data_IF_769108851534
#
_entry.id   IF_769108851534
#
_cell.length_a   1.000
_cell.length_b   1.000
_cell.length_c   1.000
_cell.angle_alpha   90.00
_cell.angle_beta   90.00
_cell.angle_gamma   90.00
#
_symmetry.space_group_name_H-M   'P 1'
#
loop_
_entity.id
_entity.type
_entity.pdbx_description
1 polymer ?
#
# COMPACT_ATOMS: atom_id res chain seq x y z
N UNK A 1 10.61 -15.19 -11.45
CA UNK A 1 11.07 -14.92 -9.99
C UNK A 1 10.01 -14.40 -9.05
N UNK A 2 10.57 -15.05 -7.95
CA UNK A 2 8.97 -15.39 -7.06
C UNK A 2 9.50 -14.35 -6.23
N UNK A 3 8.02 -13.64 -5.54
CA UNK A 3 8.08 -13.07 -4.27
C UNK A 3 7.32 -12.92 -3.31
N UNK A 4 7.53 -12.52 -2.20
CA UNK A 4 6.15 -12.17 -1.28
C UNK A 4 6.10 -10.93 -0.80
N UNK A 5 4.67 -10.63 -1.01
CA UNK A 5 4.28 -9.51 -0.69
C UNK A 5 3.62 -9.49 1.05
N UNK A 6 4.56 -8.80 1.37
CA UNK A 6 4.08 -8.64 2.87
C UNK A 6 3.22 -7.45 3.15
N UNK A 7 1.94 -8.01 2.91
CA UNK A 7 0.76 -7.49 3.29
C UNK A 7 -0.55 -7.90 3.68
N UNK A 8 -1.26 -8.22 4.53
CA UNK A 8 -2.66 -8.43 4.37
C UNK A 8 -3.84 -7.89 4.05
N UNK A 9 -3.62 -6.90 3.20
CA UNK A 9 -4.83 -6.36 2.76
C UNK A 9 -4.93 -6.84 1.37
N UNK A 10 -6.30 -7.64 1.39
CA UNK A 10 -6.80 -8.54 0.12
C UNK A 10 -6.55 -7.42 -1.56
N UNK A 11 -7.49 -5.81 -0.68
CA UNK A 11 -7.17 -5.82 -2.19
C UNK A 11 -5.79 -5.08 -2.96
N UNK A 12 -4.64 -4.76 -1.88
CA UNK A 12 -3.75 -4.66 -2.45
C UNK A 12 -3.29 -5.49 -3.09
N UNK A 13 -3.22 -6.35 -2.51
CA UNK A 13 -2.64 -8.11 -3.44
C UNK A 13 -3.27 -8.07 -4.51
N UNK A 14 -4.50 -7.81 -4.80
CA UNK A 14 -5.63 -8.03 -6.12
C UNK A 14 -4.91 -7.20 -7.10
N UNK A 15 -4.84 -6.00 -6.71
CA UNK A 15 -4.19 -4.79 -7.39
C UNK A 15 -2.86 -5.26 -8.13
N UNK A 16 -1.78 -6.03 -7.18
CA UNK A 16 -0.17 -6.23 -7.33
C UNK A 16 -0.01 -7.26 -8.18
N UNK A 17 -1.26 -8.90 -7.90
CA UNK A 17 -1.41 -9.09 -9.03
C UNK A 17 -1.99 -8.99 -10.51
N UNK A 18 -2.12 -8.45 -10.51
CA UNK A 18 -3.10 -7.93 -11.79
C UNK A 18 -1.98 -6.33 -12.37
N UNK A 19 -1.14 -6.17 -11.87
CA UNK A 19 0.06 -5.40 -12.78
C UNK A 19 1.41 -5.83 -12.46
N UNK A 20 1.72 -6.70 -11.81
CA UNK A 20 3.04 -7.62 -12.00
C UNK A 20 2.92 -8.39 -13.19
N UNK A 21 4.62 -8.53 -13.69
CA UNK A 21 4.14 -8.84 -15.10
C UNK A 21 4.01 -10.40 -14.65
N UNK A 22 4.09 -11.27 -15.83
CA UNK A 22 3.67 -12.76 -15.68
C UNK A 22 5.01 -13.59 -15.53
N UNK A 23 6.49 -13.30 -15.48
CA UNK A 23 7.03 -13.59 -14.87
C UNK A 23 7.64 -13.26 -13.34
N UNK A 24 6.81 -12.78 -12.78
CA UNK A 24 7.38 -12.41 -11.18
C UNK A 24 5.75 -13.30 -10.74
N UNK A 25 5.91 -14.53 -10.03
CA UNK A 25 4.99 -14.99 -9.03
C UNK A 25 5.12 -14.36 -7.76
N UNK A 26 3.48 -13.76 -7.34
CA UNK A 26 3.49 -12.99 -6.01
C UNK A 26 2.80 -13.65 -5.19
N UNK A 27 3.47 -14.38 -3.99
CA UNK A 27 2.77 -14.64 -2.72
C UNK A 27 2.34 -14.19 -1.88
N UNK A 28 1.43 -14.31 -1.34
CA UNK A 28 0.64 -13.65 0.14
C UNK A 28 1.51 -14.37 1.41
N UNK A 29 1.02 -13.22 2.19
CA UNK A 29 1.09 -14.13 3.58
C UNK A 29 0.80 -14.99 4.04
N UNK A 30 -0.40 -15.43 3.35
CA UNK A 30 -1.23 -16.49 3.78
C UNK A 30 -0.26 -18.09 3.17
N UNK A 31 0.17 -17.85 1.83
CA UNK A 31 0.61 -18.93 0.86
C UNK A 31 2.38 -19.20 2.00
N UNK A 32 2.71 -18.46 2.88
CA UNK A 32 3.82 -18.92 3.25
C UNK A 32 3.54 -19.16 5.04
N UNK A 33 2.22 -18.61 5.11
CA UNK A 33 1.69 -18.96 6.39
C UNK A 33 1.90 -18.24 7.37
N UNK A 34 2.44 -17.06 7.27
CA UNK A 34 3.19 -16.11 8.13
C UNK A 34 1.49 -15.61 8.76
N UNK A 35 1.61 -15.48 10.04
CA UNK A 35 -0.17 -15.20 10.69
C UNK A 35 1.00 -14.04 11.89
N UNK A 36 1.64 -13.95 12.16
CA UNK A 36 1.90 -12.42 12.85
C UNK A 36 1.49 -11.29 12.40
N UNK A 37 0.88 -10.56 13.22
CA UNK A 37 0.99 -8.90 13.20
C UNK A 37 1.77 -7.75 12.88
N UNK A 38 2.30 -7.32 12.17
CA UNK A 38 3.71 -6.09 12.52
C UNK A 38 3.12 -5.48 12.58
N UNK A 39 3.99 -4.58 13.69
CA UNK A 39 3.51 -3.26 14.14
C UNK A 39 3.89 -2.50 13.39
N UNK A 40 3.50 -1.28 12.34
CA UNK A 40 3.67 -0.28 11.86
C UNK A 40 4.10 1.16 12.75
N UNK A 41 5.64 0.85 13.52
CA UNK A 41 5.85 1.97 14.42
C UNK A 41 6.61 3.15 13.77
N UNK A 42 6.52 3.02 12.80
CA UNK A 42 7.79 4.15 11.75
C UNK A 42 6.66 5.51 11.56
N UNK A 43 7.09 6.22 11.52
CA UNK A 43 6.58 7.24 11.40
C UNK A 43 6.89 8.36 9.22
N UNK A 44 7.66 7.59 8.83
CA UNK A 44 6.94 7.45 7.48
C UNK A 44 6.77 6.58 6.35
N UNK A 45 6.37 6.17 5.29
CA UNK A 45 5.95 4.98 4.41
C UNK A 45 7.25 4.53 4.22
N UNK A 46 8.12 5.03 4.22
CA UNK A 46 9.73 4.68 4.18
C UNK A 46 10.25 3.26 5.21
N UNK A 47 9.92 3.59 6.55
CA UNK A 47 9.95 3.41 7.28
C UNK A 47 8.83 1.92 7.75
N UNK A 48 7.57 2.20 7.43
CA UNK A 48 7.01 1.33 7.55
C UNK A 48 6.40 0.22 6.55
N UNK A 49 6.89 0.42 5.35
CA UNK A 49 7.15 -0.52 4.42
C UNK A 49 8.54 -1.38 4.56
N UNK A 50 9.98 -0.80 5.13
CA UNK A 50 10.98 -1.24 5.49
C UNK A 50 10.44 -2.79 6.60
N UNK A 51 9.62 -1.77 7.66
CA UNK A 51 9.28 -2.52 9.32
C UNK A 51 8.83 -3.84 8.37
N UNK A 52 7.58 -3.88 7.20
CA UNK A 52 7.24 -5.01 6.81
C UNK A 52 8.18 -5.90 6.18
N UNK A 53 8.52 -5.26 5.74
CA UNK A 53 9.48 -6.20 4.46
C UNK A 53 10.61 -7.25 5.28
N UNK A 54 11.03 -6.62 6.50
CA UNK A 54 12.10 -6.79 7.29
C UNK A 54 11.22 -7.90 8.05
N UNK A 55 10.24 -7.96 8.72
CA UNK A 55 9.41 -9.33 9.49
C UNK A 55 9.30 -10.12 8.80
N UNK A 56 8.79 -10.23 7.13
CA UNK A 56 8.61 -11.21 6.74
C UNK A 56 10.06 -11.68 6.15
N UNK A 57 10.66 -11.43 6.21
CA UNK A 57 12.04 -11.51 5.11
C UNK A 57 12.82 -11.95 6.64
N UNK A 58 12.93 -11.89 7.78
CA UNK A 58 13.27 -12.76 8.74
C UNK A 58 12.52 -13.78 9.31
N UNK A 59 11.28 -14.30 9.22
CA UNK A 59 10.48 -15.06 9.38
C UNK A 59 10.79 -16.22 8.20
N UNK A 60 10.89 -16.14 7.01
CA UNK A 60 11.58 -16.55 5.85
C UNK A 60 13.02 -17.34 6.20
N UNK A 61 13.40 -16.23 6.32
CA UNK A 61 15.41 -16.87 6.63
C UNK A 61 15.73 -17.95 7.89
N UNK A 62 14.16 -17.49 8.42
CA UNK A 62 14.54 -18.75 9.22
C UNK A 62 13.80 -20.13 9.32
N UNK A 63 13.04 -20.32 8.21
CA UNK A 63 12.14 -21.51 7.85
C UNK A 63 13.26 -22.09 6.82
N UNK A 64 13.88 -23.34 6.91
CA UNK A 64 14.02 -24.22 6.68
C UNK A 64 12.96 -25.15 5.45
N UNK A 65 12.08 -24.16 4.82
CA UNK A 65 11.20 -25.07 3.64
C UNK A 65 11.30 -25.07 2.07
N UNK A 66 10.93 -25.77 1.62
CA UNK A 66 11.12 -25.82 0.21
C UNK A 66 10.50 -24.72 -0.27
N UNK A 67 9.50 -23.94 0.35
CA UNK A 67 8.97 -23.26 -0.03
C UNK A 67 10.02 -21.47 -0.03
N UNK A 68 10.40 -21.32 1.41
CA UNK A 68 11.46 -20.10 1.51
C UNK A 68 12.96 -20.28 0.80
N UNK A 69 12.92 -21.92 0.64
CA UNK A 69 14.54 -21.67 -0.84
C UNK A 69 14.06 -21.33 -2.01
N UNK A 70 12.60 -21.38 -2.25
CA UNK A 70 12.39 -21.04 -3.37
C UNK A 70 11.90 -19.64 -4.00
N UNK A 71 11.73 -18.61 -3.09
CA UNK A 71 11.38 -17.45 -3.00
C UNK A 71 13.21 -16.56 -3.05
N UNK A 72 12.96 -15.16 -4.65
CA UNK A 72 13.83 -14.59 -4.19
C UNK A 72 13.73 -13.19 -3.64
N UNK A 73 12.88 -13.18 -2.98
CA UNK A 73 12.57 -11.55 -1.89
C UNK A 73 11.15 -11.75 -1.67
N UNK A 74 11.62 -10.69 -0.75
CA UNK A 74 10.13 -10.03 0.04
C UNK A 74 9.97 -8.44 -0.49
N UNK A 75 9.11 -8.02 -0.80
CA UNK A 75 8.36 -6.57 -0.46
C UNK A 75 7.10 -6.21 -0.26
N UNK A 76 6.95 -4.88 0.47
CA UNK A 76 6.39 -4.68 1.21
C UNK A 76 5.53 -3.61 0.57
N UNK A 77 4.50 -2.75 0.51
CA UNK A 77 4.00 -1.37 0.48
C UNK A 77 3.38 -0.41 1.65
N UNK A 78 3.93 0.64 1.86
CA UNK A 78 3.19 1.24 2.40
C UNK A 78 2.62 2.72 1.64
N UNK A 79 1.16 3.05 2.26
CA UNK A 79 0.51 3.78 1.13
C UNK A 79 0.10 4.93 2.29
N UNK A 80 -0.15 6.52 1.68
CA UNK A 80 -0.26 7.49 2.03
C UNK A 80 -1.20 8.23 1.24
N UNK A 81 -2.17 9.00 1.71
CA UNK A 81 -3.24 9.98 1.25
C UNK A 81 -2.51 11.50 2.29
N UNK A 82 -2.02 12.08 0.91
CA UNK A 82 -1.81 13.29 1.52
C UNK A 82 -2.35 14.36 1.30
N UNK A 83 -2.75 15.59 2.03
CA UNK A 83 -3.75 16.47 1.65
C UNK A 83 -3.17 18.15 1.98
N UNK A 84 -2.94 18.76 0.70
CA UNK A 84 -2.27 20.17 0.89
C UNK A 84 -3.00 21.24 2.34
N UNK A 85 -4.08 21.25 1.53
CA UNK A 85 -4.60 21.92 3.37
C UNK A 85 -4.80 21.51 4.58
N UNK A 86 -4.35 20.25 4.48
CA UNK A 86 -4.32 19.90 5.87
C UNK A 86 -2.86 19.22 6.37
N UNK A 87 -1.70 20.15 5.76
CA UNK A 87 -0.33 19.89 6.04
C UNK A 87 0.25 18.06 5.68
N UNK A 88 -0.24 17.97 4.75
CA UNK A 88 0.16 16.88 4.38
C UNK A 88 -1.07 15.50 5.55
N UNK A 89 -1.82 15.56 5.99
CA UNK A 89 -2.55 14.66 6.97
C UNK A 89 -3.36 14.25 5.72
N UNK A 90 -3.99 12.58 6.24
CA UNK A 90 -3.62 11.91 6.88
C UNK A 90 -2.41 11.31 6.90
N UNK A 91 -1.03 11.19 5.62
CA UNK A 91 -0.27 11.04 5.93
C UNK A 91 0.09 9.53 6.33
N UNK A 92 0.76 8.87 6.82
CA UNK A 92 1.00 7.41 7.37
C UNK A 92 0.06 7.05 7.89
N UNK A 93 -1.00 7.93 8.92
CA UNK A 93 -2.27 7.36 9.53
C UNK A 93 -3.09 7.27 8.62
N UNK A 94 -3.25 6.93 7.35
CA UNK A 94 -4.28 6.93 6.16
C UNK A 94 -5.24 6.04 6.70
N UNK A 95 -4.92 4.48 6.59
CA UNK A 95 -5.65 3.61 6.74
C UNK A 95 -6.08 3.42 8.47
N UNK A 96 -5.94 4.54 9.69
CA UNK A 96 -6.07 4.80 10.61
C UNK A 96 -6.45 5.68 11.38
N UNK A 97 -6.60 6.66 10.12
CA UNK A 97 -6.96 8.20 10.79
C UNK A 97 -8.21 8.72 11.81
N UNK A 98 -8.94 8.00 11.43
CA UNK A 98 -10.51 7.71 12.30
C UNK A 98 -10.10 6.41 13.84
N UNK A 99 -9.10 6.13 13.92
CA UNK A 99 -9.12 5.75 15.47
C UNK A 99 -9.59 6.24 16.42
N UNK A 100 -10.93 6.43 16.06
CA UNK A 100 -11.87 6.57 17.93
C UNK A 100 -12.17 5.18 18.45
N UNK A 101 -11.74 4.67 19.34
CA UNK A 101 -12.27 3.40 20.15
C UNK A 101 -13.76 3.93 20.47
N UNK A 102 -14.86 3.96 19.97
CA UNK A 102 -16.36 4.21 19.79
C UNK A 102 -16.77 2.71 21.20
N UNK A 103 -17.13 3.10 22.47
CA UNK A 103 -17.46 2.18 23.41
C UNK A 103 -18.74 2.17 22.47
N UNK A 104 -19.59 1.35 23.03
CA UNK A 104 -21.43 0.82 22.70
C UNK A 104 -22.04 1.04 23.84
N UNK A 105 -23.04 0.97 23.98
CA UNK A 105 -24.01 1.46 24.69
C UNK A 105 -23.76 0.55 25.98
N UNK A 106 -23.34 -0.78 26.53
CA UNK A 106 -22.69 -1.26 26.84
C UNK A 106 -21.53 -0.96 27.74
N UNK A 107 -20.75 0.18 27.24
CA UNK A 107 -19.40 0.19 27.24
C UNK A 107 -18.17 -0.56 27.25
N UNK A 108 -18.66 -1.75 26.06
CA UNK A 108 -17.73 -2.34 25.07
C UNK A 108 -16.73 -1.61 24.24
N UNK A 109 -15.28 -1.88 23.72
CA UNK A 109 -14.91 -1.06 22.90
C UNK A 109 -15.51 -2.55 21.44
N UNK A 110 -16.18 -1.42 20.97
CA UNK A 110 -16.93 -1.79 19.13
C UNK A 110 -15.53 -1.79 18.40
N UNK A 111 -15.34 -3.29 18.04
CA UNK A 111 -14.43 -3.21 17.15
C UNK A 111 -14.92 -2.84 15.51
N UNK A 112 -14.88 -1.85 15.26
CA UNK A 112 -15.25 -1.00 13.32
C UNK A 112 -14.49 -2.66 12.60
N UNK A 113 -15.79 -2.27 11.44
CA UNK A 113 -14.98 -3.64 10.38
C UNK A 113 -14.31 -2.25 9.27
N UNK A 114 -13.24 -3.06 8.33
CA UNK A 114 -12.43 -2.67 7.65
C UNK A 114 -13.24 -1.27 6.49
N UNK A 115 -14.61 -1.56 6.35
CA UNK A 115 -15.43 -1.19 5.55
C UNK A 115 -16.02 0.37 6.11
N UNK A 116 -16.58 0.30 8.16
CA UNK A 116 -16.44 1.12 8.24
C UNK A 116 -15.54 1.94 8.73
N UNK A 117 -14.47 1.60 9.21
CA UNK A 117 -13.37 2.70 9.23
C UNK A 117 -12.98 3.15 7.55
N UNK A 118 -12.63 2.12 7.17
CA UNK A 118 -12.63 3.27 5.75
C UNK A 118 -13.50 4.70 5.11
N UNK A 119 -15.08 4.50 5.42
CA UNK A 119 -16.00 4.88 5.45
C UNK A 119 -15.56 6.11 6.27
N UNK A 120 -15.31 6.09 7.96
CA UNK A 120 -15.11 7.47 8.62
C UNK A 120 -13.83 7.88 8.03
N UNK A 121 -12.82 7.21 8.16
CA UNK A 121 -11.76 7.79 6.80
C UNK A 121 -12.12 8.77 5.86
N UNK A 122 -13.29 8.46 5.06
CA UNK A 122 -13.63 9.59 4.00
C UNK A 122 -14.47 10.87 4.60
N UNK A 123 -15.29 10.18 5.79
CA UNK A 123 -15.99 11.25 6.27
C UNK A 123 -15.01 12.29 7.11
N UNK A 124 -14.35 11.90 7.90
CA UNK A 124 -13.15 12.89 8.06
C UNK A 124 -12.52 13.91 7.07
N UNK A 125 -11.87 13.22 6.07
CA UNK A 125 -11.26 13.81 5.16
C UNK A 125 -12.14 14.90 4.80
N UNK A 126 -13.40 14.75 4.50
CA UNK A 126 -14.75 15.82 3.90
C UNK A 126 -14.91 17.11 4.55
N UNK A 127 -15.02 16.39 6.50
CA UNK A 127 -15.44 17.32 7.14
C UNK A 127 -14.30 18.57 7.44
N UNK A 128 -12.83 17.81 7.43
CA UNK A 128 -11.85 18.46 7.73
C UNK A 128 -11.81 19.50 6.45
N UNK A 129 -12.71 19.38 5.38
CA UNK A 129 -11.98 20.07 4.34
C UNK A 129 -13.60 20.75 3.41
N UNK A 130 -14.23 20.92 4.92
CA UNK A 130 -15.37 21.76 4.86
C UNK A 130 -14.95 23.46 4.91
N UNK A 131 -15.86 24.27 4.07
CA UNK A 131 -15.57 25.31 3.11
C UNK A 131 -13.65 25.90 3.26
N UNK A 132 -12.73 25.08 3.00
CA UNK A 132 -11.67 25.01 2.20
C UNK A 132 -12.19 25.05 0.59
N UNK A 133 -11.20 25.92 -0.09
CA UNK A 133 -11.53 25.99 -1.43
C UNK A 133 -10.27 24.95 -2.01
N UNK A 134 -9.35 25.32 -1.36
CA UNK A 134 -8.04 24.22 -1.99
C UNK A 134 -8.04 22.71 -1.33
N UNK A 135 -8.19 22.10 -2.35
CA UNK A 135 -8.30 20.77 -2.27
C UNK A 135 -7.59 19.40 -2.54
N UNK A 136 -6.68 19.92 -3.12
CA UNK A 136 -5.01 19.48 -3.77
C UNK A 136 -4.96 18.42 -2.92
N UNK A 137 -4.56 17.10 -3.00
CA UNK A 137 -4.09 16.15 -2.70
C UNK A 137 -2.90 15.05 -3.17
N UNK A 138 -2.36 14.33 -2.71
CA UNK A 138 -1.77 13.36 -3.88
C UNK A 138 -2.08 11.68 -2.96
N UNK A 139 -1.77 10.67 -3.62
CA UNK A 139 -1.49 9.87 -3.17
C UNK A 139 0.48 8.97 -2.98
N UNK A 140 0.52 8.48 -2.70
CA UNK A 140 2.03 8.19 -2.33
C UNK A 140 2.16 6.83 -1.59
N UNK A 141 2.83 5.63 -2.41
CA UNK A 141 3.10 4.53 -1.70
C UNK A 141 4.74 4.36 -2.27
N UNK A 142 5.22 3.96 -0.90
CA UNK A 142 6.84 3.32 -1.04
C UNK A 142 6.80 1.69 -1.03
N UNK A 143 7.35 1.65 -2.07
CA UNK A 143 7.60 -0.06 -2.17
C UNK A 143 8.78 -0.61 -1.49
N UNK A 144 9.33 -0.83 0.00
CA UNK A 144 10.53 -1.90 0.10
C UNK A 144 10.63 -3.25 -0.47
N UNK A 145 11.50 -3.73 -1.24
CA UNK A 145 12.19 -5.11 -1.69
C UNK A 145 13.64 -5.30 -0.93
N UNK A 146 13.27 -6.59 -0.17
CA UNK A 146 14.35 -7.15 0.53
C UNK A 146 14.55 -8.63 -0.50
N UNK A 147 15.95 -7.80 -1.71
CA UNK A 147 16.02 -9.50 -2.33
C UNK A 147 17.28 -10.18 -1.82
N UNK A 148 16.91 -11.30 -2.18
CA UNK A 148 17.79 -12.70 -1.89
C UNK A 148 19.32 -11.68 -2.22
N UNK A 149 20.62 -12.75 -1.50
CA UNK A 149 22.00 -12.50 -2.15
C UNK A 149 22.37 -13.11 -3.29
N UNK A 150 22.89 -13.10 -4.31
CA UNK A 150 23.17 -13.47 -5.13
C UNK A 150 24.81 -14.31 -4.89
N UNK A 151 25.44 -15.13 -6.05
CA UNK A 151 26.16 -15.86 -5.52
C UNK A 151 27.32 -14.70 -5.25
N UNK A 152 27.47 -13.40 -5.73
CA UNK A 152 28.70 -12.82 -5.53
C UNK A 152 28.35 -11.97 -3.86
N UNK A 153 26.93 -11.32 -3.27
CA UNK A 153 26.62 -10.96 -2.58
C UNK A 153 26.65 -11.20 -1.09
N UNK A 154 27.19 -11.34 0.01
CA UNK A 154 26.90 -11.87 1.18
C UNK A 154 25.70 -11.67 2.26
N UNK A 155 25.27 -10.62 1.36
CA UNK A 155 24.13 -9.87 2.03
C UNK A 155 23.14 -9.28 1.31
N UNK A 156 21.56 -9.58 1.67
CA UNK A 156 20.34 -9.43 1.22
C UNK A 156 20.56 -7.78 1.03
N UNK A 157 20.22 -7.24 -1.05
CA UNK A 157 19.89 -6.10 -0.35
C UNK A 157 18.64 -5.30 -0.41
N UNK A 158 18.71 -4.06 -0.49
CA UNK A 158 17.31 -3.29 -0.20
C UNK A 158 16.84 -2.35 -1.07
N UNK A 159 16.04 -2.44 -1.73
CA UNK A 159 16.09 -1.21 -2.57
C UNK A 159 14.58 -0.64 -2.05
N UNK A 160 13.76 0.46 -2.25
CA UNK A 160 12.86 1.66 -1.99
C UNK A 160 12.48 2.35 -3.26
N UNK A 161 11.68 2.03 -3.60
CA UNK A 161 10.83 2.59 -4.87
C UNK A 161 9.55 3.20 -4.01
N UNK A 162 8.97 4.35 -5.18
CA UNK A 162 7.95 5.33 -4.66
C UNK A 162 7.20 5.73 -6.13
N UNK A 163 5.73 5.79 -5.67
CA UNK A 163 5.24 5.82 -7.11
C UNK A 163 3.62 7.24 -6.56
N UNK A 164 4.04 7.94 -6.97
CA UNK A 164 2.76 9.20 -6.55
C UNK A 164 1.82 9.59 -7.91
N UNK A 165 0.39 9.84 -7.15
CA UNK A 165 0.02 10.60 -7.88
C UNK A 165 -1.10 11.58 -7.23
N UNK A 166 -0.99 12.45 -7.81
CA UNK A 166 -1.84 14.08 -7.75
C UNK A 166 -2.79 14.07 -8.46
N UNK A 167 -3.73 14.82 -7.32
CA UNK A 167 -4.86 15.07 -7.71
C UNK A 167 -5.79 15.62 -6.85
N UNK A 168 -7.02 15.95 -6.71
CA UNK A 168 -7.88 16.65 -5.67
C UNK A 168 -9.05 15.31 -4.67
N UNK A 169 -9.06 16.14 -3.50
CA UNK A 169 -10.75 15.21 -3.14
C UNK A 169 -11.81 16.44 -3.16
N UNK A 170 -12.59 15.41 -3.66
CA UNK A 170 -14.38 15.65 -3.76
C UNK A 170 -14.49 16.62 -2.98
N UNK A 171 -15.84 16.97 -3.37
CA UNK A 171 -16.87 17.29 -2.09
C UNK A 171 -17.62 16.78 -1.41
N UNK A 172 -17.74 15.21 -2.10
CA UNK A 172 -18.76 14.26 -1.97
C UNK A 172 -18.23 12.56 -1.94
N UNK A 173 -18.96 11.61 -1.58
CA UNK A 173 -18.67 10.32 -2.27
C UNK A 173 -18.81 10.09 -3.65
N UNK A 174 -18.22 9.73 -4.63
CA UNK A 174 -18.98 9.05 -5.88
C UNK A 174 -18.11 7.78 -6.51
N UNK A 175 -19.00 6.92 -6.30
CA UNK A 175 -18.32 5.69 -7.38
C UNK A 175 -19.00 4.95 -6.03
N UNK A 176 -18.22 3.57 -6.19
CA UNK A 176 -18.35 2.40 -5.25
C UNK A 176 -17.30 1.40 -5.00
N UNK A 177 -16.39 1.54 -6.54
CA UNK A 177 -15.23 0.89 -7.11
C UNK A 177 -13.79 0.89 -5.96
N UNK A 178 -13.00 0.42 -6.24
CA UNK A 178 -12.09 0.24 -5.38
C UNK A 178 -12.19 0.23 -3.99
N UNK A 179 -10.96 1.11 -3.28
CA UNK A 179 -11.42 1.11 -1.63
C UNK A 179 -10.50 2.17 -0.96
N UNK A 180 -10.51 2.32 0.09
CA UNK A 180 -9.98 3.25 1.59
C UNK A 180 -10.60 4.36 0.99
N UNK A 181 -9.88 5.66 0.23
CA UNK A 181 -9.94 7.29 -0.60
C UNK A 181 -10.34 7.44 -2.04
N UNK A 182 -10.86 5.89 -2.44
CA UNK A 182 -10.89 5.90 -3.91
C UNK A 182 -12.58 6.68 -4.31
N UNK A 183 -13.20 6.63 -3.24
CA UNK A 183 -14.64 7.24 -3.74
C UNK A 183 -14.34 8.90 -3.53
N UNK A 184 -13.66 9.45 -2.92
CA UNK A 184 -13.37 10.78 -3.01
C UNK A 184 -12.23 11.24 -3.30
N UNK A 185 -11.26 10.54 -4.14
CA UNK A 185 -10.13 11.00 -4.55
C UNK A 185 -10.36 11.10 -6.05
N UNK A 186 -10.07 12.18 -6.82
CA UNK A 186 -9.93 12.09 -8.33
C UNK A 186 -8.80 12.77 -8.90
N UNK A 187 -8.17 11.72 -9.84
CA UNK A 187 -6.59 11.85 -10.20
C UNK A 187 -6.62 13.31 -11.33
N UNK A 188 -5.42 13.68 -11.04
CA UNK A 188 -5.07 14.93 -12.00
C UNK A 188 -5.39 14.28 -13.38
N UNK A 189 -5.69 15.29 -14.62
CA UNK A 189 -6.37 15.08 -16.07
C UNK A 189 -7.50 14.00 -16.15
N UNK A 190 -8.45 13.79 -14.77
CA UNK A 190 -9.86 13.58 -14.63
C UNK A 190 -10.70 14.00 -13.99
N UNK A 191 -12.11 13.91 -14.46
CA UNK A 191 -13.25 14.37 -14.04
C UNK A 191 -13.76 13.38 -13.20
N UNK A 192 -13.84 12.70 -13.03
CA UNK A 192 -14.02 10.98 -11.91
C UNK A 192 -13.22 10.62 -10.67
N UNK A 193 -13.79 10.18 -9.80
CA UNK A 193 -13.04 9.59 -8.69
C UNK A 193 -12.59 8.35 -9.09
N UNK A 194 -11.49 7.53 -8.62
CA UNK A 194 -11.42 6.55 -8.93
C UNK A 194 -11.78 5.28 -7.93
N UNK A 195 -13.11 5.92 -7.57
CA UNK A 195 -14.69 5.15 -6.82
C UNK A 195 -15.24 5.09 -8.11
N UNK A 196 -15.70 5.87 -9.49
CA UNK A 196 -15.89 5.76 -10.69
C UNK A 196 -15.48 5.05 -12.15
N UNK A 197 -13.72 5.74 -11.89
CA UNK A 197 -13.38 4.91 -12.53
C UNK A 197 -13.01 3.46 -12.82
N UNK A 198 -12.90 2.77 -14.04
CA UNK A 198 -12.80 1.17 -14.40
C UNK A 198 -11.32 1.03 -13.64
N UNK A 199 -11.62 -0.55 -12.94
CA UNK A 199 -10.21 -0.52 -12.31
C UNK A 199 -9.06 -1.06 -13.12
N UNK A 200 -8.74 -1.26 -14.15
CA UNK A 200 -8.27 -1.28 -15.38
C UNK A 200 -7.37 0.40 -15.80
N UNK A 201 -7.76 1.34 -15.81
CA UNK A 201 -7.59 2.57 -15.49
C UNK A 201 -6.97 2.72 -14.38
N UNK A 202 -7.82 3.02 -13.42
CA UNK A 202 -7.08 3.14 -11.92
C UNK A 202 -5.31 2.63 -11.55
N UNK A 203 -5.77 0.94 -12.21
CA UNK A 203 -3.99 0.49 -12.22
C UNK A 203 -3.13 0.65 -13.22
N UNK A 204 -3.29 1.58 -14.30
CA UNK A 204 -2.46 2.04 -14.99
C UNK A 204 -2.03 3.67 -14.60
N UNK A 205 -2.96 4.48 -13.38
CA UNK A 205 -2.54 5.88 -13.34
C UNK A 205 -1.85 5.61 -12.22
N UNK A 206 -2.59 4.86 -11.33
CA UNK A 206 -2.30 4.96 -9.29
C UNK A 206 -0.85 4.98 -9.15
N UNK A 207 -1.16 5.29 -7.54
CA UNK A 207 0.53 5.27 -7.14
C UNK A 207 0.76 4.71 -7.12
N UNK A 208 0.25 2.95 -6.35
CA UNK A 208 0.84 1.50 -6.79
C UNK A 208 1.14 1.03 -8.40
N UNK A 209 0.72 1.67 -8.84
CA UNK A 209 0.97 1.29 -10.64
C UNK A 209 2.35 1.79 -10.72
N UNK A 210 2.56 3.14 -10.27
CA UNK A 210 3.57 3.85 -10.99
C UNK A 210 4.85 3.25 -9.89
N UNK A 211 4.32 3.04 -8.29
CA UNK A 211 5.34 1.88 -7.65
C UNK A 211 5.99 0.91 -8.19
N UNK A 212 4.97 0.04 -8.41
CA UNK A 212 5.39 -0.86 -9.30
C UNK A 212 6.14 -1.00 -10.26
N UNK A 213 6.08 -0.23 -11.40
CA UNK A 213 6.92 -0.19 -12.65
C UNK A 213 8.04 0.56 -11.99
N UNK A 214 8.31 1.02 -11.72
CA UNK A 214 10.05 1.34 -10.47
C UNK A 214 10.45 0.20 -10.22
N UNK A 215 9.57 -0.49 -9.51
CA UNK A 215 10.14 -1.99 -8.66
C UNK A 215 10.29 -2.76 -9.76
N UNK A 216 9.73 -3.03 -10.50
CA UNK A 216 10.40 -3.80 -11.98
C UNK A 216 11.07 -3.43 -12.54
N UNK A 217 11.23 -1.95 -13.01
CA UNK A 217 12.62 -1.79 -13.55
C UNK A 217 13.86 -2.02 -12.37
N UNK A 218 13.58 -2.01 -11.52
CA UNK A 218 15.24 -2.29 -10.72
C UNK A 218 15.34 -3.64 -10.46
N UNK A 219 14.64 -4.71 -10.45
CA UNK A 219 14.28 -6.13 -10.65
C UNK A 219 14.68 -6.46 -12.16
N UNK A 220 14.66 -6.16 -13.07
CA UNK A 220 15.53 -5.88 -14.49
C UNK A 220 16.74 -5.60 -14.85
N UNK A 221 17.29 -4.52 -14.06
CA UNK A 221 18.78 -4.35 -13.72
C UNK A 221 19.85 -4.85 -13.67
N UNK A 222 18.64 -5.77 -12.51
CA UNK A 222 19.70 -6.63 -12.11
C UNK A 222 19.94 -7.69 -12.97
N UNK A 223 19.22 -8.36 -13.77
CA UNK A 223 19.18 -9.48 -14.66
C UNK A 223 20.15 -9.08 -15.62
N UNK A 224 20.28 -7.86 -16.36
CA UNK A 224 21.05 -7.17 -17.54
C UNK A 224 22.75 -6.71 -17.28
N UNK A 225 23.04 -7.47 -15.99
CA UNK A 225 24.46 -7.51 -15.07
C UNK A 225 24.92 -8.69 -15.15
N UNK A 226 24.29 -10.05 -15.07
CA UNK A 226 24.88 -11.14 -15.40
C UNK A 226 24.92 -11.83 -16.39
#
# INVERSE_FOLDING_TARGET
>A
MTLVFASNNAHKLEEVRAMMPVSVRVLSLKDIRFEQDIDETGTTLEENSLIKAQAVWEFISHQKSEISNQMDGVFADDTGLEIDALDGQPGVYTARWYLKRTKDEGGRTKVMGEREIFAANRAKALHELEGKTHRGAQFRTVITLIKRPTTNDQQPSVIQVEGVVRGRIAEEEYGSGGFGYDPVFIPEGYDKTFGELPAEVKNSISHRAKALEELVKEINKTYDQI
#
